data_IF_962500132354
#
_entry.id   IF_962500132354
#
_cell.length_a   1.000
_cell.length_b   1.000
_cell.length_c   1.000
_cell.angle_alpha   90.00
_cell.angle_beta   90.00
_cell.angle_gamma   90.00
#
_symmetry.space_group_name_H-M   'P 1'
#
loop_
_entity.id
_entity.type
_entity.pdbx_description
1 polymer ?
#
# COMPACT_ATOMS: atom_id res chain seq x y z
N UNK A 1 16.15 14.11 -6.53
CA UNK A 1 15.51 13.86 -8.38
C UNK A 1 16.11 14.98 -9.13
N UNK A 2 15.33 14.14 -10.45
CA UNK A 2 16.14 15.01 -11.62
C UNK A 2 15.20 15.06 -12.34
N UNK A 3 14.81 15.84 -13.75
CA UNK A 3 14.56 15.80 -14.83
C UNK A 3 14.87 14.99 -15.78
N UNK A 4 14.07 13.55 -16.50
CA UNK A 4 14.24 13.12 -17.43
C UNK A 4 13.53 13.15 -18.64
N UNK A 5 14.12 12.99 -20.19
CA UNK A 5 13.85 13.27 -21.19
C UNK A 5 12.23 12.53 -21.45
N UNK A 6 11.85 11.44 -21.03
CA UNK A 6 10.81 10.55 -21.52
C UNK A 6 9.64 10.40 -20.21
N UNK A 7 10.64 10.24 -19.11
CA UNK A 7 9.54 9.97 -17.65
C UNK A 7 9.22 11.09 -16.82
N UNK A 8 9.13 12.15 -17.23
CA UNK A 8 9.44 13.45 -16.17
C UNK A 8 10.00 13.44 -15.18
N UNK A 9 9.97 13.67 -13.96
CA UNK A 9 10.63 14.20 -13.04
C UNK A 9 10.80 12.55 -12.13
N UNK A 10 11.72 12.26 -12.00
CA UNK A 10 12.22 11.21 -11.57
C UNK A 10 12.72 11.24 -10.27
N UNK A 11 12.26 10.85 -9.32
CA UNK A 11 12.61 10.31 -7.70
C UNK A 11 13.45 9.22 -7.48
N UNK A 12 15.28 9.70 -6.88
CA UNK A 12 15.60 8.20 -6.71
C UNK A 12 15.87 8.42 -5.03
N UNK A 13 16.12 7.57 -4.34
CA UNK A 13 16.39 7.19 -3.33
C UNK A 13 17.73 6.10 -3.23
N UNK A 14 18.44 6.20 -2.73
CA UNK A 14 19.87 5.42 -2.82
C UNK A 14 20.02 4.53 -4.10
N UNK A 15 19.70 5.18 -4.85
CA UNK A 15 20.00 4.72 -6.36
C UNK A 15 19.60 3.86 -6.66
N UNK A 16 18.16 3.72 -6.31
CA UNK A 16 16.83 3.24 -6.91
C UNK A 16 16.09 4.16 -7.00
N UNK A 17 15.07 4.06 -8.33
CA UNK A 17 13.97 4.80 -8.87
C UNK A 17 12.45 4.24 -8.04
N UNK A 18 12.21 5.58 -7.06
CA UNK A 18 11.05 5.44 -6.32
C UNK A 18 9.61 5.52 -7.02
N UNK A 19 9.79 6.45 -8.17
CA UNK A 19 8.64 6.81 -8.60
C UNK A 19 8.96 7.94 -9.98
N UNK A 20 8.19 8.20 -10.89
CA UNK A 20 7.83 9.01 -12.07
C UNK A 20 6.85 9.42 -12.58
N UNK A 21 6.88 10.99 -13.03
CA UNK A 21 5.75 10.98 -13.43
C UNK A 21 4.52 10.62 -14.16
N UNK A 22 5.26 10.11 -14.97
CA UNK A 22 5.19 9.06 -16.38
C UNK A 22 3.68 8.26 -15.89
N UNK A 23 4.79 6.69 -15.01
CA UNK A 23 3.74 5.73 -14.59
C UNK A 23 3.48 5.68 -13.38
N UNK A 24 3.86 6.32 -12.67
CA UNK A 24 3.11 6.78 -10.97
C UNK A 24 1.78 6.28 -10.40
N UNK A 25 1.09 6.53 -11.02
CA UNK A 25 -0.31 6.08 -10.97
C UNK A 25 -0.73 4.83 -11.16
N UNK A 26 0.10 4.28 -11.47
CA UNK A 26 -0.18 2.52 -11.78
C UNK A 26 -0.42 1.80 -10.34
N UNK A 27 0.91 2.31 -9.56
CA UNK A 27 1.11 1.57 -8.52
C UNK A 27 0.58 2.42 -7.66
N UNK A 28 -0.39 4.14 -7.48
CA UNK A 28 -0.78 4.66 -6.33
C UNK A 28 -2.06 4.15 -5.90
N UNK A 29 -2.41 4.42 -7.63
CA UNK A 29 -4.24 3.74 -7.34
C UNK A 29 -3.77 2.04 -7.03
N UNK A 30 -3.40 1.36 -7.12
CA UNK A 30 -3.55 0.06 -6.77
C UNK A 30 -2.87 -0.49 -5.36
N UNK A 31 -2.33 -0.05 -4.72
CA UNK A 31 -1.75 0.26 -3.74
C UNK A 31 -3.20 0.71 -2.19
N UNK A 32 -3.75 1.48 -3.13
CA UNK A 32 -4.90 2.41 -2.52
C UNK A 32 -6.36 1.89 -2.54
N UNK A 33 -6.35 1.51 -3.89
CA UNK A 33 -7.66 0.80 -3.85
C UNK A 33 -8.02 -0.46 -3.83
N UNK A 34 -6.95 -1.50 -4.10
CA UNK A 34 -7.18 -2.90 -3.39
C UNK A 34 -7.89 -2.79 -2.31
N UNK A 35 -6.83 -2.39 -1.14
CA UNK A 35 -7.27 -2.47 0.13
C UNK A 35 -9.01 -1.66 0.30
N UNK A 36 -8.98 -0.38 0.28
CA UNK A 36 -9.63 0.44 0.37
C UNK A 36 -10.99 -0.45 -0.41
N UNK A 37 -11.77 -1.15 -1.57
CA UNK A 37 -12.56 -1.00 -2.34
C UNK A 37 -12.81 -2.57 -1.75
N UNK A 38 -12.12 -3.35 -1.36
CA UNK A 38 -12.39 -4.55 -0.69
C UNK A 38 -13.42 -4.32 0.41
N UNK A 39 -12.75 -3.74 1.35
CA UNK A 39 -13.97 -3.69 2.59
C UNK A 39 -15.47 -4.12 2.13
N UNK A 40 -16.33 -4.62 3.10
CA UNK A 40 -17.81 -4.30 3.37
C UNK A 40 -18.41 -3.28 3.56
N UNK A 41 -17.44 -2.18 4.36
CA UNK A 41 -17.78 -0.81 4.34
C UNK A 41 -17.08 0.07 4.26
N UNK A 42 -17.52 1.78 3.86
CA UNK A 42 -16.34 2.71 3.34
C UNK A 42 -15.71 2.93 4.82
N UNK A 43 -14.08 2.55 4.31
CA UNK A 43 -13.30 3.15 5.25
C UNK A 43 -13.47 4.75 5.62
N UNK A 44 -12.90 4.77 7.02
CA UNK A 44 -12.80 6.06 7.68
C UNK A 44 -11.75 6.74 7.90
N UNK A 45 -10.81 5.49 8.81
CA UNK A 45 -9.67 6.05 9.05
C UNK A 45 -8.60 5.33 8.30
N UNK A 46 -7.22 5.64 8.10
CA UNK A 46 -6.67 5.08 7.47
C UNK A 46 -5.34 5.49 7.84
N UNK A 47 -4.65 4.36 8.34
CA UNK A 47 -2.73 4.70 8.50
C UNK A 47 -2.06 4.42 7.37
N UNK A 48 -0.82 5.09 6.53
CA UNK A 48 0.14 5.26 5.80
C UNK A 48 1.42 4.53 6.82
N UNK A 49 1.53 3.98 6.38
CA UNK A 49 3.35 3.97 6.46
C UNK A 49 4.30 4.09 5.47
N UNK A 50 5.39 5.16 5.49
CA UNK A 50 6.21 5.08 4.56
C UNK A 50 5.47 6.44 3.56
N UNK A 51 5.22 6.23 2.00
CA UNK A 51 4.41 7.24 1.54
C UNK A 51 5.01 8.23 1.52
N UNK A 52 5.80 9.05 1.98
CA UNK A 52 6.84 10.60 1.87
C UNK A 52 6.65 10.65 0.52
N UNK A 53 6.59 10.47 -0.32
CA UNK A 53 5.81 10.96 -2.15
C UNK A 53 4.51 11.41 -1.92
N UNK A 54 3.88 11.26 -1.41
CA UNK A 54 2.06 11.86 -1.77
C UNK A 54 1.40 11.51 -2.10
N UNK A 55 1.82 10.40 -2.77
CA UNK A 55 1.08 9.57 -3.98
C UNK A 55 -0.15 8.87 -3.40
N UNK A 56 -0.06 8.15 -2.20
CA UNK A 56 -0.73 7.49 -1.40
C UNK A 56 -1.75 8.54 -0.90
N UNK A 57 -1.42 9.47 -0.59
CA UNK A 57 -1.84 10.32 0.13
C UNK A 57 -3.13 10.93 -0.67
N UNK A 58 -3.02 11.47 -2.02
CA UNK A 58 -3.59 11.88 -3.28
C UNK A 58 -4.66 11.30 -3.39
N UNK A 59 -4.61 9.71 -3.43
CA UNK A 59 -5.57 8.41 -4.50
C UNK A 59 -6.41 8.41 -2.67
N UNK A 60 -5.77 8.25 -1.39
CA UNK A 60 -6.65 8.06 -0.30
C UNK A 60 -7.95 9.35 0.18
N UNK A 61 -7.09 10.61 -0.33
CA UNK A 61 -8.28 11.65 -0.67
C UNK A 61 -9.31 12.06 -1.44
N UNK A 62 -9.01 11.20 -2.73
CA UNK A 62 -10.48 10.29 -3.27
C UNK A 62 -11.51 10.23 -2.62
N UNK A 63 -11.61 9.32 -1.75
CA UNK A 63 -12.47 8.19 -0.71
C UNK A 63 -13.01 9.73 0.18
N UNK A 64 -14.50 10.03 -0.26
CA UNK A 64 -15.08 11.12 0.87
C UNK A 64 -15.70 10.24 1.95
N UNK A 65 -16.00 9.02 2.13
CA UNK A 65 -15.68 8.35 3.50
C UNK A 65 -14.89 8.40 4.22
N UNK A 66 -13.64 9.13 3.96
CA UNK A 66 -12.23 8.86 4.92
C UNK A 66 -12.54 10.33 5.83
N UNK A 67 -12.53 10.25 7.14
CA UNK A 67 -12.68 10.86 8.30
C UNK A 67 -11.52 11.51 8.41
N UNK A 68 -10.32 10.60 8.33
CA UNK A 68 -8.98 10.45 8.85
C UNK A 68 -7.76 9.76 8.11
N UNK A 69 -6.49 10.47 8.25
CA UNK A 69 -5.58 9.68 7.39
C UNK A 69 -4.48 9.93 8.38
N UNK A 70 -3.54 9.05 8.94
CA UNK A 70 -2.29 9.44 9.55
C UNK A 70 -1.36 8.98 8.56
N UNK A 71 0.05 9.55 8.50
CA UNK A 71 1.13 9.21 7.96
C UNK A 71 1.95 9.07 8.61
N UNK A 72 3.09 7.98 8.74
CA UNK A 72 4.04 8.12 9.78
C UNK A 72 5.14 7.94 8.80
N UNK A 73 6.01 8.78 8.37
CA UNK A 73 7.17 8.68 7.34
C UNK A 73 8.42 9.12 8.08
N UNK A 74 9.32 8.74 8.40
CA UNK A 74 10.72 8.60 9.20
C UNK A 74 11.33 9.63 8.06
N UNK A 75 11.40 10.50 7.19
CA UNK A 75 12.43 10.76 6.80
C UNK A 75 11.50 12.46 6.04
N UNK A 76 11.79 13.60 6.85
CA UNK A 76 10.93 14.86 6.55
C UNK A 76 11.51 15.35 5.08
N UNK A 77 12.78 15.41 4.54
CA UNK A 77 13.47 15.54 3.87
C UNK A 77 12.61 15.29 2.35
N UNK A 78 12.42 13.67 2.46
CA UNK A 78 11.37 13.37 1.20
C UNK A 78 9.69 14.14 1.33
N UNK A 79 9.39 14.25 2.31
CA UNK A 79 8.22 15.09 1.90
C UNK A 79 8.44 16.76 1.74
N UNK A 80 9.49 17.09 2.02
CA UNK A 80 9.81 18.40 1.37
C UNK A 80 10.07 18.35 -0.40
N UNK A 81 11.16 17.46 -0.26
CA UNK A 81 11.60 17.39 -1.32
C UNK A 81 10.20 17.01 -2.60
N UNK A 82 9.34 15.96 -2.05
CA UNK A 82 8.15 16.29 -3.07
C UNK A 82 7.21 17.07 -2.92
N UNK A 83 7.15 17.69 -1.96
CA UNK A 83 6.06 18.73 -1.88
C UNK A 83 6.51 19.87 -3.15
N UNK A 84 8.03 20.15 -3.33
CA UNK A 84 9.02 20.84 -4.06
C UNK A 84 8.97 20.65 -5.53
N UNK A 85 8.91 19.24 -5.66
CA UNK A 85 9.45 18.91 -6.96
C UNK A 85 8.47 17.75 -7.54
N UNK A 86 7.14 17.29 -6.84
CA UNK A 86 5.90 16.45 -7.53
C UNK A 86 4.86 17.02 -6.56
N UNK A 87 4.91 18.55 -6.81
CA UNK A 87 3.60 19.25 -6.18
C UNK A 87 2.07 18.23 -6.65
N UNK A 88 2.27 17.50 -7.83
CA UNK A 88 0.90 16.83 -8.26
C UNK A 88 0.37 15.47 -7.34
N UNK A 89 1.85 14.82 -7.03
CA UNK A 89 1.82 14.01 -5.98
C UNK A 89 1.25 14.28 -4.73
N UNK A 90 2.36 15.03 -3.83
CA UNK A 90 2.05 15.92 -2.89
C UNK A 90 0.78 16.53 -2.58
N UNK A 91 0.06 16.68 -3.11
CA UNK A 91 -1.09 17.46 -2.95
C UNK A 91 -2.18 17.37 -1.82
N UNK A 92 -2.26 15.81 -1.33
CA UNK A 92 -2.23 15.41 -0.42
C UNK A 92 -2.35 15.54 1.38
N UNK A 93 -0.96 16.15 1.29
CA UNK A 93 -0.85 16.48 2.60
C UNK A 93 -1.38 17.96 2.54
N UNK A 94 -1.82 18.61 1.98
CA UNK A 94 -2.73 19.85 2.65
C UNK A 94 -4.13 19.34 2.57
N UNK A 95 -4.54 18.13 2.46
CA UNK A 95 -6.22 17.83 2.74
C UNK A 95 -6.44 17.84 4.43
N UNK A 96 -7.53 18.54 4.99
CA UNK A 96 -7.46 18.82 6.29
C UNK A 96 -7.81 17.52 7.12
N UNK A 97 -7.92 16.14 6.38
CA UNK A 97 -8.19 15.28 6.89
C UNK A 97 -6.52 14.43 7.40
N UNK A 98 -5.42 15.14 6.72
CA UNK A 98 -4.26 14.36 6.86
C UNK A 98 -3.59 14.78 8.01
N UNK A 99 -2.63 13.76 8.85
CA UNK A 99 -2.14 14.19 10.09
C UNK A 99 -0.54 13.59 9.59
N UNK A 100 0.30 14.31 9.53
CA UNK A 100 1.50 13.90 9.40
C UNK A 100 2.80 13.96 10.80
N UNK A 101 2.76 12.23 10.51
CA UNK A 101 3.63 12.34 11.89
C UNK A 101 5.17 11.60 11.39
N UNK A 102 6.18 12.57 11.41
CA UNK A 102 7.44 12.75 11.01
C UNK A 102 8.48 11.81 12.20
N UNK A 103 8.60 10.33 12.06
CA UNK A 103 9.28 9.46 12.69
C UNK A 103 8.96 7.59 12.32
N UNK A 104 9.61 6.95 13.33
CA UNK A 104 9.39 5.54 13.08
C UNK A 104 8.02 5.23 13.26
N UNK A 105 8.17 4.58 11.79
CA UNK A 105 6.38 4.09 11.55
C UNK A 105 5.90 2.52 12.58
N UNK A 106 7.22 1.73 13.00
CA UNK A 106 6.96 0.58 13.60
C UNK A 106 6.45 1.31 15.07
N UNK A 107 7.14 1.73 15.75
CA UNK A 107 6.79 2.75 17.03
C UNK A 107 5.63 3.52 16.63
N UNK A 108 5.00 4.20 16.03
CA UNK A 108 3.63 4.66 15.60
C UNK A 108 2.52 3.60 15.50
N UNK A 109 2.94 2.74 14.69
CA UNK A 109 1.78 1.35 14.94
C UNK A 109 1.86 0.89 16.02
N UNK A 110 2.47 0.43 16.68
CA UNK A 110 2.71 -0.11 18.36
C UNK A 110 2.58 0.59 19.01
N UNK A 111 2.05 2.02 18.76
CA UNK A 111 1.52 2.88 20.48
C UNK A 111 0.14 3.34 19.60
N UNK A 112 -0.14 3.05 18.42
CA UNK A 112 -1.71 2.96 17.89
C UNK A 112 -2.64 2.18 18.92
N UNK A 113 -3.95 2.35 19.07
CA UNK A 113 -4.67 1.76 19.59
C UNK A 113 -5.72 1.01 18.62
N UNK A 114 -5.99 -0.40 19.65
CA UNK A 114 -6.28 -1.48 19.25
C UNK A 114 -7.52 -1.16 18.68
N UNK A 115 -7.90 -2.17 17.33
CA UNK A 115 -9.02 -1.95 16.30
C UNK A 115 -9.09 -0.15 15.73
N UNK A 116 -8.34 0.39 15.87
CA UNK A 116 -8.17 2.31 15.35
C UNK A 116 -8.46 2.45 14.28
N UNK A 117 -7.95 1.26 12.93
CA UNK A 117 -8.54 1.83 11.94
C UNK A 117 -8.63 0.75 10.96
N UNK A 118 -9.54 1.49 9.73
CA UNK A 118 -10.17 0.06 8.71
C UNK A 118 -9.02 -0.47 7.74
N UNK A 119 -8.03 0.31 7.28
CA UNK A 119 -7.03 -0.12 6.90
C UNK A 119 -5.47 0.36 6.81
N UNK A 120 -4.36 0.01 6.86
CA UNK A 120 -2.98 0.37 7.02
C UNK A 120 -2.65 -0.02 5.43
N UNK A 121 -1.96 0.76 4.92
CA UNK A 121 -1.00 1.05 3.86
C UNK A 121 0.52 0.57 4.21
N UNK A 122 1.37 0.14 4.39
CA UNK A 122 2.75 0.55 3.80
C UNK A 122 3.39 0.37 2.72
N UNK A 123 3.62 1.86 2.30
CA UNK A 123 4.39 2.20 1.07
C UNK A 123 5.76 2.54 1.44
N UNK A 124 6.69 1.37 1.59
CA UNK A 124 7.96 1.34 2.09
C UNK A 124 8.79 1.54 0.93
N UNK A 125 10.52 1.49 0.81
CA UNK A 125 11.32 0.80 0.24
C UNK A 125 11.08 -0.18 0.24
N UNK A 126 12.35 -1.11 -0.18
CA UNK A 126 13.11 -2.43 -0.59
C UNK A 126 13.33 -2.59 1.17
N UNK A 127 13.38 -3.61 1.27
CA UNK A 127 13.94 -4.35 2.93
C UNK A 127 15.79 -4.38 3.19
N UNK A 128 16.01 -2.75 2.79
CA UNK A 128 17.27 -2.51 3.13
C UNK A 128 17.55 -1.16 4.06
N UNK A 129 18.26 -1.62 5.08
CA UNK A 129 18.49 -0.43 6.30
C UNK A 129 17.44 -0.34 7.17
N UNK A 130 16.63 1.31 7.33
CA UNK A 130 15.43 1.44 8.23
C UNK A 130 14.25 0.82 7.66
N UNK A 131 13.65 0.21 6.58
CA UNK A 131 13.25 -0.38 5.78
C UNK A 131 12.81 -1.89 6.72
N UNK A 132 13.94 -1.99 6.69
CA UNK A 132 14.31 -3.86 7.03
C UNK A 132 13.37 -4.32 8.26
N UNK A 133 12.87 -3.60 9.46
CA UNK A 133 11.79 -3.81 10.10
C UNK A 133 10.14 -3.85 10.24
N UNK A 134 10.42 -3.47 8.45
CA UNK A 134 8.71 -3.01 8.47
C UNK A 134 8.31 -4.93 7.40
N UNK A 135 9.43 -5.42 7.13
CA UNK A 135 8.96 -7.17 6.88
C UNK A 135 9.23 -7.85 8.00
N UNK A 136 9.34 -7.67 9.24
CA UNK A 136 9.52 -8.35 10.25
C UNK A 136 8.25 -8.97 10.95
N UNK A 137 7.94 -10.00 11.61
CA UNK A 137 6.95 -10.27 12.21
C UNK A 137 6.56 -9.64 13.58
N UNK A 138 7.38 -8.61 14.31
CA UNK A 138 6.90 -7.56 15.18
C UNK A 138 5.70 -6.55 14.52
N UNK A 139 5.99 -6.17 13.39
CA UNK A 139 5.32 -5.42 12.61
C UNK A 139 4.63 -5.34 12.34
N UNK A 140 4.09 -6.94 11.60
CA UNK A 140 2.78 -7.27 11.17
C UNK A 140 1.87 -7.84 12.21
N UNK A 141 2.18 -7.83 13.60
CA UNK A 141 1.76 -8.20 14.70
C UNK A 141 0.90 -6.98 15.25
N UNK A 142 1.57 -5.90 15.40
CA UNK A 142 1.12 -4.55 15.65
C UNK A 142 0.36 -4.13 14.55
N UNK A 143 0.96 -4.03 13.56
CA UNK A 143 -0.92 -4.12 12.57
C UNK A 143 -1.90 -4.81 12.42
N UNK A 144 -1.78 -5.88 12.84
CA UNK A 144 -2.70 -7.05 12.73
C UNK A 144 -3.80 -6.40 14.48
N UNK A 145 -3.18 -6.19 15.34
CA UNK A 145 -3.64 -5.27 16.51
C UNK A 145 -4.01 -4.28 16.56
N UNK A 146 -3.83 -2.90 15.77
CA UNK A 146 -4.21 -1.56 15.29
C UNK A 146 -5.42 -1.87 14.75
N UNK A 147 -5.82 -2.79 13.17
CA UNK A 147 -6.86 -2.71 12.51
C UNK A 147 -7.66 -3.69 13.41
N UNK A 148 -9.06 -2.73 12.67
CA UNK A 148 -10.45 -3.32 13.47
C UNK A 148 -10.50 -4.75 12.88
N UNK A 149 -11.55 -5.63 13.19
CA UNK A 149 -12.19 -7.01 12.66
C UNK A 149 -13.21 -6.42 11.83
N UNK A 150 -12.60 -7.05 10.12
CA UNK A 150 -12.98 -6.74 8.94
C UNK A 150 -12.11 -5.78 8.51
N UNK A 151 -10.89 -5.05 8.38
CA UNK A 151 -10.33 -4.19 8.10
C UNK A 151 -9.18 -5.09 7.31
N UNK A 152 -8.14 -4.13 6.47
CA UNK A 152 -7.58 -4.64 5.69
C UNK A 152 -5.76 -4.14 5.80
N UNK A 153 -4.82 -4.94 5.66
CA UNK A 153 -3.22 -4.52 5.32
C UNK A 153 -2.90 -4.16 4.11
N UNK A 154 -2.42 -3.73 3.46
CA UNK A 154 -2.20 -3.48 2.12
C UNK A 154 -0.42 -3.15 2.09
N UNK A 155 0.71 -3.96 1.80
CA UNK A 155 2.24 -3.81 2.09
C UNK A 155 2.73 -3.35 0.74
N UNK A 156 3.79 -3.10 0.02
CA UNK A 156 4.14 -3.23 -0.85
C UNK A 156 4.88 -4.35 -0.74
N UNK A 157 4.88 -5.53 -1.58
CA UNK A 157 4.96 -6.93 -1.86
C UNK A 157 5.69 -7.15 -2.96
N UNK A 158 6.97 -6.59 -3.44
CA UNK A 158 8.10 -7.07 -4.39
C UNK A 158 7.95 -7.46 -5.63
N UNK A 159 8.29 -7.93 -6.36
CA UNK A 159 8.34 -8.16 -7.03
C UNK A 159 8.25 -10.01 -7.68
N UNK A 160 7.30 -11.20 -8.24
CA UNK A 160 7.42 -11.95 -8.50
C UNK A 160 8.42 -12.77 -9.25
N UNK A 161 8.66 -11.98 -10.24
CA UNK A 161 10.33 -12.26 -10.77
C UNK A 161 11.94 -12.20 -10.14
N UNK A 162 11.57 -11.06 -9.13
CA UNK A 162 13.06 -10.97 -8.53
C UNK A 162 13.02 -11.54 -6.80
N UNK A 163 12.19 -11.65 -6.74
CA UNK A 163 11.84 -11.67 -5.13
C UNK A 163 10.77 -12.58 -4.51
N UNK A 164 10.88 -14.08 -5.20
CA UNK A 164 9.45 -14.94 -4.81
C UNK A 164 9.86 -15.71 -3.78
N UNK A 165 10.81 -15.61 -3.09
CA UNK A 165 11.44 -16.55 -1.65
C UNK A 165 11.46 -15.53 -0.68
N UNK A 166 11.20 -14.04 -0.58
CA UNK A 166 10.81 -12.48 0.24
C UNK A 166 9.38 -12.55 0.25
N UNK A 167 8.52 -13.02 -1.02
CA UNK A 167 7.40 -12.64 -1.13
C UNK A 167 6.48 -13.80 -0.55
N UNK A 168 7.00 -15.09 -0.12
CA UNK A 168 6.92 -16.50 0.20
C UNK A 168 6.91 -16.40 1.53
N UNK A 169 7.95 -15.78 2.08
CA UNK A 169 8.63 -15.74 3.88
C UNK A 169 7.38 -15.05 4.50
N UNK A 170 6.96 -14.13 3.77
CA UNK A 170 5.99 -12.80 4.26
C UNK A 170 5.02 -13.16 4.18
N UNK A 171 4.19 -13.84 2.97
CA UNK A 171 2.98 -14.54 3.16
C UNK A 171 2.72 -15.41 4.09
N UNK A 172 3.58 -16.39 4.00
CA UNK A 172 3.78 -17.80 5.11
C UNK A 172 3.57 -16.68 6.81
N UNK A 173 4.71 -16.10 6.95
CA UNK A 173 4.57 -14.88 8.03
C UNK A 173 3.44 -14.54 9.01
N UNK A 174 2.36 -13.98 7.26
CA UNK A 174 0.97 -13.15 7.61
C UNK A 174 0.10 -13.93 7.51
N UNK A 175 0.16 -15.37 7.49
CA UNK A 175 -1.07 -16.56 7.65
C UNK A 175 -0.88 -16.98 9.05
N UNK A 176 0.63 -16.87 9.71
CA UNK A 176 0.47 -17.13 11.38
C UNK A 176 -0.46 -16.33 12.07
N UNK A 177 -0.28 -14.77 11.47
CA UNK A 177 -0.80 -13.97 12.31
C UNK A 177 -1.95 -13.34 11.85
N UNK A 178 -2.65 -13.13 10.84
CA UNK A 178 -3.89 -12.89 10.33
C UNK A 178 -5.01 -14.51 10.29
N UNK A 179 -5.07 -15.26 11.83
CA UNK A 179 -5.65 -16.43 11.42
C UNK A 179 -7.42 -16.07 11.51
N UNK A 180 -7.57 -16.67 10.40
CA UNK A 180 -8.93 -16.62 10.34
C UNK A 180 -9.97 -15.65 9.63
N UNK A 181 -8.88 -14.85 8.89
CA UNK A 181 -8.49 -13.68 8.25
C UNK A 181 -7.99 -14.34 6.45
N UNK A 182 -7.85 -13.52 5.42
CA UNK A 182 -7.25 -14.10 4.51
C UNK A 182 -5.70 -13.03 4.09
N UNK A 183 -5.02 -13.95 3.70
CA UNK A 183 -3.33 -13.21 3.23
C UNK A 183 -3.69 -13.65 1.57
N UNK A 184 -3.65 -12.81 0.54
CA UNK A 184 -3.59 -12.65 -1.10
C UNK A 184 -2.36 -12.17 -1.35
N UNK A 185 -1.61 -12.03 -2.34
CA UNK A 185 -0.79 -11.47 -3.13
C UNK A 185 -1.53 -11.29 -4.64
N UNK A 186 -1.09 -9.90 -4.56
CA UNK A 186 -1.70 -8.42 -6.09
C UNK A 186 -0.82 -8.26 -6.58
N UNK A 187 -0.38 -7.70 -7.72
CA UNK A 187 0.56 -7.32 -8.86
C UNK A 187 -0.08 -6.38 -9.43
N UNK A 188 0.91 -5.63 -10.22
CA UNK A 188 0.64 -4.42 -10.94
C UNK A 188 1.70 -4.24 -11.47
N UNK A 189 1.68 -3.70 -12.78
CA UNK A 189 2.00 -3.47 -14.19
C UNK A 189 2.51 -1.93 -13.63
N UNK A 190 4.32 -1.73 -13.32
CA UNK A 190 4.68 -0.29 -13.61
C UNK A 190 6.11 -0.22 -14.53
N UNK A 191 6.12 0.44 -15.72
CA UNK A 191 6.99 0.13 -16.45
C UNK A 191 8.78 0.35 -15.74
N UNK A 192 8.94 1.41 -14.98
CA UNK A 192 9.82 2.10 -14.58
C UNK A 192 10.55 1.26 -13.36
N UNK A 193 9.52 0.35 -12.77
CA UNK A 193 10.42 -0.64 -12.00
C UNK A 193 11.31 -1.66 -12.35
N UNK A 194 12.39 -2.35 -11.60
CA UNK A 194 12.89 -3.57 -11.82
C UNK A 194 11.29 -4.62 -12.21
N UNK A 195 11.95 -5.39 -13.48
CA UNK A 195 11.14 -6.68 -14.01
C UNK A 195 9.55 -5.60 -14.76
N UNK A 196 9.13 -4.26 -14.67
CA UNK A 196 8.44 -3.56 -14.98
C UNK A 196 6.73 -4.00 -13.90
N UNK A 197 7.24 -5.16 -13.17
CA UNK A 197 6.01 -5.08 -11.97
C UNK A 197 6.23 -4.99 -11.10
N UNK A 198 4.92 -4.93 -9.95
CA UNK A 198 5.80 -4.78 -8.34
C UNK A 198 4.05 -5.77 -7.41
N UNK A 199 4.31 -6.48 -6.84
CA UNK A 199 3.60 -6.52 -5.56
C UNK A 199 3.00 -6.22 -4.75
N UNK A 200 2.09 -6.29 -4.25
CA UNK A 200 0.90 -5.94 -2.76
C UNK A 200 0.52 -7.38 -2.28
N UNK A 201 1.10 -7.28 -0.60
CA UNK A 201 0.58 -8.40 0.37
C UNK A 201 -0.75 -7.64 0.39
N UNK A 202 -1.54 -8.36 0.62
CA UNK A 202 -2.80 -7.94 1.47
C UNK A 202 -3.52 -8.91 2.77
N UNK A 203 -3.33 -8.46 3.87
CA UNK A 203 -3.73 -9.68 4.83
C UNK A 203 -5.16 -8.75 5.49
N UNK A 204 -6.07 -9.75 5.41
CA UNK A 204 -7.26 -8.97 6.28
C UNK A 204 -7.90 -9.85 8.00
N UNK A 205 -7.99 -8.88 9.08
CA UNK A 205 -8.70 -9.27 10.17
C UNK A 205 -9.88 -9.84 10.07
N UNK A 206 -9.95 -11.36 10.16
CA UNK A 206 -12.07 -11.61 10.30
C UNK A 206 -12.33 -11.04 11.47
N UNK A 207 -13.67 -11.21 10.57
CA UNK A 207 -15.05 -10.24 11.49
C UNK A 207 -16.01 -11.56 11.62
N UNK A 208 -16.17 -11.41 13.27
CA UNK A 208 -17.18 -12.85 13.18
C UNK A 208 -16.68 -14.07 12.81
N UNK A 209 -15.45 -14.70 12.53
CA UNK A 209 -15.31 -16.07 11.99
C UNK A 209 -14.90 -16.14 10.83
N UNK A 210 -15.60 -14.89 9.80
CA UNK A 210 -15.60 -14.39 8.85
C UNK A 210 -14.31 -14.13 7.82
N UNK A 211 -13.77 -14.54 7.28
CA UNK A 211 -12.53 -13.54 6.45
C UNK A 211 -13.12 -12.61 5.11
N UNK A 212 -12.40 -11.48 5.13
CA UNK A 212 -12.78 -10.54 4.49
C UNK A 212 -11.81 -11.06 2.83
N UNK A 213 -12.40 -11.67 1.78
CA UNK A 213 -11.40 -11.89 0.88
C UNK A 213 -10.88 -10.54 -0.02
N UNK A 214 -9.81 -10.46 -0.03
CA UNK A 214 -9.19 -8.98 -0.68
C UNK A 214 -9.56 -8.76 -2.44
N UNK A 215 -10.24 -9.74 -2.99
CA UNK A 215 -9.75 -9.94 -4.26
C UNK A 215 -11.32 -9.47 -5.12
N UNK A 216 -12.53 -9.35 -4.69
CA UNK A 216 -13.83 -8.85 -4.58
C UNK A 216 -13.84 -6.96 -4.16
N UNK A 217 -13.42 -6.69 -5.43
CA UNK A 217 -13.93 -5.14 -4.93
C UNK A 217 -15.85 -4.83 -4.34
N UNK A 218 -15.86 -4.78 -2.92
CA UNK A 218 -17.47 -4.04 -2.63
C UNK A 218 -17.73 -2.81 -2.49
N UNK A 219 -16.61 -2.10 -2.55
CA UNK A 219 -17.05 -0.42 -2.31
C UNK A 219 -16.51 -0.04 -4.06
N UNK A 220 -17.45 0.92 -4.56
CA UNK A 220 -17.15 1.32 -5.50
C UNK A 220 -15.84 1.91 -5.56
N UNK A 221 -15.05 2.30 -7.16
CA UNK A 221 -13.81 3.18 -7.25
C UNK A 221 -14.27 4.08 -6.43
N UNK A 222 -13.61 5.44 -6.31
CA UNK A 222 -13.62 6.68 -5.79
C UNK A 222 -14.10 7.46 -6.55
N UNK A 223 -15.18 8.46 -6.91
CA UNK A 223 -15.29 9.39 -7.74
C UNK A 223 -14.37 10.74 -8.36
N UNK A 224 -14.81 10.50 -9.82
CA UNK A 224 -13.71 11.58 -10.47
C UNK A 224 -13.67 12.83 -9.63
N UNK A 225 -12.29 13.17 -9.19
CA UNK A 225 -12.09 14.13 -8.27
C UNK A 225 -11.63 15.32 -9.41
N UNK A 226 -12.11 16.49 -9.38
CA UNK A 226 -11.70 17.72 -10.58
C UNK A 226 -10.27 18.20 -9.76
N UNK A 227 -9.79 18.03 -8.59
CA UNK A 227 -8.07 18.52 -8.44
C UNK A 227 -7.27 17.42 -8.80
N UNK A 228 -7.80 15.75 -8.97
CA UNK A 228 -6.64 14.86 -9.39
C UNK A 228 -7.16 14.48 -10.66
N UNK A 229 -8.30 14.57 -11.12
CA UNK A 229 -9.09 14.18 -12.61
C UNK A 229 -9.69 12.72 -12.13
N UNK A 230 -9.69 11.83 -13.91
CA UNK A 230 -10.12 10.60 -13.25
C UNK A 230 -9.21 9.49 -12.85
N UNK A 231 -9.53 8.45 -12.35
CA UNK A 231 -8.74 7.10 -12.20
C UNK A 231 -8.31 7.14 -13.54
N UNK A 232 -6.95 6.67 -13.84
CA UNK A 232 -6.18 6.67 -14.85
C UNK A 232 -5.78 4.91 -15.23
N UNK A 233 -5.57 4.21 -14.03
CA UNK A 233 -5.41 2.59 -13.76
C UNK A 233 -6.33 2.10 -13.45
N UNK A 234 -6.48 2.23 -12.09
CA UNK A 234 -7.57 1.51 -10.97
C UNK A 234 -9.03 1.02 -11.97
N UNK A 235 -9.32 -0.01 -12.08
CA UNK A 235 -11.61 -0.34 -12.60
C UNK A 235 -11.45 -1.80 -11.51
N UNK A 236 -12.61 -2.26 -11.45
CA UNK A 236 -12.88 -3.64 -10.72
C UNK A 236 -12.76 -4.69 -11.25
N UNK A 237 -12.49 -4.52 -12.61
CA UNK A 237 -11.85 -5.76 -13.69
C UNK A 237 -10.67 -5.97 -12.84
N UNK A 238 -9.96 -4.70 -13.01
CA UNK A 238 -8.27 -5.08 -12.90
C UNK A 238 -7.91 -5.39 -11.32
N UNK A 239 -9.03 -5.18 -10.84
CA UNK A 239 -8.93 -5.41 -9.06
C UNK A 239 -8.86 -6.89 -9.02
N UNK A 240 -9.67 -7.80 -9.61
CA UNK A 240 -9.96 -9.34 -9.75
C UNK A 240 -9.09 -9.75 -10.19
N UNK A 241 -8.22 -9.05 -11.45
CA UNK A 241 -7.24 -9.53 -12.19
C UNK A 241 -6.12 -9.28 -11.45
N UNK A 242 -5.54 -8.54 -10.99
CA UNK A 242 -4.40 -8.29 -10.13
C UNK A 242 -3.89 -9.81 -9.23
N UNK A 243 -4.67 -10.38 -8.68
CA UNK A 243 -4.60 -11.82 -7.95
C UNK A 243 -4.62 -12.92 -8.71
N UNK A 244 -4.68 -12.92 -10.18
CA UNK A 244 -4.17 -13.93 -11.07
C UNK A 244 -3.02 -14.25 -11.31
N UNK A 245 -2.33 -14.82 -10.83
CA UNK A 245 -1.01 -15.19 -10.44
C UNK A 245 -0.28 -16.14 -11.65
N UNK A 246 0.59 -16.02 -12.71
CA UNK A 246 1.31 -17.14 -13.14
C UNK A 246 1.68 -18.00 -12.25
N UNK A 247 1.65 -19.24 -13.21
CA UNK A 247 1.50 -20.17 -12.73
C UNK A 247 2.47 -20.68 -11.66
N UNK A 248 3.91 -20.21 -12.36
CA UNK A 248 5.13 -20.38 -11.01
C UNK A 248 5.08 -19.78 -9.91
N UNK A 249 4.09 -18.47 -9.74
CA UNK A 249 4.07 -18.05 -8.42
C UNK A 249 3.23 -18.47 -7.73
N UNK A 250 1.69 -19.04 -8.55
CA UNK A 250 0.80 -19.09 -7.75
C UNK A 250 1.47 -20.78 -6.72
N UNK A 251 2.09 -21.72 -7.49
CA UNK A 251 2.71 -22.99 -7.30
C UNK A 251 3.64 -22.46 -5.39
N UNK A 252 4.61 -21.79 -5.74
CA UNK A 252 5.04 -21.21 -4.57
C UNK A 252 4.62 -20.94 -3.82
N UNK A 253 3.66 -19.89 -3.79
CA UNK A 253 2.99 -19.28 -2.63
C UNK A 253 1.66 -19.95 -1.99
N UNK A 254 1.15 -21.10 -2.95
CA UNK A 254 0.30 -22.16 -2.54
C UNK A 254 1.02 -23.44 -1.46
N UNK A 255 2.37 -23.48 -1.19
CA UNK A 255 3.17 -24.16 -0.45
C UNK A 255 3.39 -24.12 0.20
N UNK A 256 2.91 -22.62 1.27
CA UNK A 256 3.10 -22.38 2.80
C UNK A 256 2.13 -22.16 3.69
N UNK A 257 0.81 -22.86 2.83
CA UNK A 257 -0.23 -23.40 2.98
C UNK A 257 -0.83 -25.19 3.89
N UNK A 258 0.18 -25.62 3.99
CA UNK A 258 -0.13 -27.05 5.00
C UNK A 258 1.11 -27.16 6.28
#
# INVERSE_FOLDING_TARGET
>A
MFESTSFGRVMVLDGVIQSTERDEFSYQEMIVNLPLCALETPAKRVLVVGGGDGGVLRELCRHPSLERVDIAEIDEGVIKASKEFLPHMAKGFSDPRVRVHVGDGLQFVKDAPEGHYDAIIVDSSDPVGPAAVLFERPFYECMHRAIRPGGVVCTQGESIWLHLDIIKEVTSMCRGIFQGGAVSYAYTTIPTYPSGQIGFVLCTKSRDGKPLEPNEPRQPAPPMDLSSGPLRYYTPELHRAAFVLPAFAAKVLAEGTS
#
